data_IF_248896132861
#
_entry.id   IF_248896132861
#
_cell.length_a   1.000
_cell.length_b   1.000
_cell.length_c   1.000
_cell.angle_alpha   90.00
_cell.angle_beta   90.00
_cell.angle_gamma   90.00
#
_symmetry.space_group_name_H-M   'P 1'
#
loop_
_entity.id
_entity.type
_entity.pdbx_description
1 polymer ?
#
# COMPACT_ATOMS: atom_id res chain seq x y z
N UNK A 1 -21.77 18.04 -21.72
CA UNK A 1 -21.67 17.97 -19.56
C UNK A 1 -21.26 16.71 -19.11
N UNK A 2 -21.32 15.21 -19.71
CA UNK A 2 -21.18 13.73 -18.60
C UNK A 2 -19.70 13.65 -19.17
N UNK A 3 -18.80 14.13 -19.90
CA UNK A 3 -17.33 13.81 -20.08
C UNK A 3 -16.35 15.04 -19.11
N UNK A 4 -17.32 15.92 -18.61
CA UNK A 4 -16.23 16.82 -17.21
C UNK A 4 -16.65 15.77 -16.06
N UNK A 5 -17.69 15.65 -15.91
CA UNK A 5 -17.70 14.56 -14.42
C UNK A 5 -17.11 13.22 -14.44
N UNK A 6 -16.79 12.96 -15.61
CA UNK A 6 -15.83 11.28 -15.78
C UNK A 6 -14.63 11.96 -15.61
N UNK A 7 -14.07 12.83 -16.52
CA UNK A 7 -12.51 13.07 -16.11
C UNK A 7 -12.61 13.62 -14.58
N UNK A 8 -13.63 14.88 -13.55
CA UNK A 8 -13.23 14.71 -12.39
C UNK A 8 -13.13 13.50 -11.52
N UNK A 9 -14.00 12.37 -11.35
CA UNK A 9 -13.80 10.98 -11.11
C UNK A 9 -12.68 10.57 -11.40
N UNK A 10 -12.26 10.43 -12.48
CA UNK A 10 -10.94 9.75 -12.98
C UNK A 10 -9.55 10.49 -12.30
N UNK A 11 -9.97 11.60 -12.24
CA UNK A 11 -8.59 12.80 -11.17
C UNK A 11 -8.64 12.40 -9.84
N UNK A 12 -9.88 12.12 -8.81
CA UNK A 12 -10.00 11.72 -7.72
C UNK A 12 -9.65 10.36 -7.73
N UNK A 13 -10.22 8.97 -8.35
CA UNK A 13 -9.21 7.54 -8.46
C UNK A 13 -8.11 7.61 -8.43
N UNK A 14 -7.27 8.38 -9.54
CA UNK A 14 -6.10 8.76 -9.67
C UNK A 14 -5.15 9.02 -8.49
N UNK A 15 -5.40 10.37 -7.72
CA UNK A 15 -5.56 10.80 -6.25
C UNK A 15 -5.46 9.76 -5.43
N UNK A 16 -6.29 8.79 -5.16
CA UNK A 16 -6.98 8.19 -4.24
C UNK A 16 -5.58 6.65 -4.56
N UNK A 17 -5.38 6.76 -5.74
CA UNK A 17 -4.48 5.71 -6.23
C UNK A 17 -2.74 5.61 -5.54
N UNK A 18 -2.77 7.09 -6.07
CA UNK A 18 -1.13 7.60 -5.54
C UNK A 18 -0.88 7.36 -3.73
N UNK A 19 -1.93 8.22 -3.50
CA UNK A 19 -2.18 7.75 -1.42
C UNK A 19 -1.84 6.63 -1.14
N UNK A 20 -2.75 6.00 -1.65
CA UNK A 20 -2.69 4.57 -1.14
C UNK A 20 -1.52 3.74 -1.46
N UNK A 21 -0.91 3.75 -2.47
CA UNK A 21 0.78 3.21 -2.98
C UNK A 21 1.69 3.85 -2.21
N UNK A 22 1.67 4.86 -1.94
CA UNK A 22 3.03 6.02 -1.22
C UNK A 22 2.60 5.14 -0.12
N UNK A 23 1.27 5.37 0.64
CA UNK A 23 1.27 4.54 2.40
C UNK A 23 1.42 3.36 2.56
N UNK A 24 1.36 2.29 1.42
CA UNK A 24 1.74 0.97 1.42
C UNK A 24 3.16 1.01 1.20
N UNK A 25 3.85 1.57 0.71
CA UNK A 25 4.98 1.81 0.07
C UNK A 25 6.12 1.75 1.29
N UNK A 26 5.61 2.51 2.16
CA UNK A 26 6.54 2.83 3.61
C UNK A 26 5.54 2.33 4.67
N UNK A 27 5.21 1.08 4.71
CA UNK A 27 4.22 0.01 5.50
C UNK A 27 4.45 -1.27 5.62
N UNK A 28 5.57 -1.68 6.08
CA UNK A 28 6.10 -2.93 6.43
C UNK A 28 4.64 -4.24 5.96
N UNK A 29 3.37 -4.05 6.76
CA UNK A 29 2.22 -4.74 6.56
C UNK A 29 1.97 -5.08 5.21
N UNK A 30 1.84 -3.96 4.24
CA UNK A 30 1.73 -4.74 2.93
C UNK A 30 2.78 -4.76 1.76
N UNK A 31 3.92 -5.18 2.49
CA UNK A 31 5.16 -5.02 1.77
C UNK A 31 4.98 -6.41 0.80
N UNK A 32 4.66 -7.89 1.23
CA UNK A 32 4.38 -8.88 0.66
C UNK A 32 2.97 -8.84 -0.89
N UNK A 33 2.50 -7.14 -1.07
CA UNK A 33 0.91 -7.37 -1.20
C UNK A 33 1.13 -6.33 -2.58
N UNK A 34 2.10 -5.48 -2.37
CA UNK A 34 2.40 -4.42 -2.83
C UNK A 34 2.16 -4.72 -4.06
N UNK A 35 1.78 -3.68 -5.28
CA UNK A 35 1.04 -4.19 -6.73
C UNK A 35 0.52 -5.66 -7.40
N UNK A 36 0.54 -6.35 -6.22
CA UNK A 36 -0.16 -7.34 -6.68
C UNK A 36 -1.64 -7.89 -6.71
N UNK A 37 -2.37 -6.73 -6.38
CA UNK A 37 -3.99 -6.38 -5.81
C UNK A 37 -4.16 -5.54 -6.83
N UNK A 38 -5.64 -5.43 -7.27
CA UNK A 38 -6.58 -4.71 -7.69
C UNK A 38 -6.10 -3.36 -6.68
N UNK A 39 -6.12 -2.30 -7.30
CA UNK A 39 -6.85 -0.64 -6.11
C UNK A 39 -7.82 -1.60 -5.19
N UNK A 40 -9.23 -1.91 -5.66
CA UNK A 40 -10.51 -1.64 -5.26
C UNK A 40 -10.01 -2.85 -4.05
N UNK A 41 -9.42 -4.13 -3.93
CA UNK A 41 -9.33 -4.57 -3.03
C UNK A 41 -8.57 -4.26 -2.00
N UNK A 42 -7.12 -3.44 -2.67
CA UNK A 42 -6.45 -2.64 -1.86
C UNK A 42 -6.66 -1.83 -0.63
N UNK A 43 -7.85 -0.61 -1.30
CA UNK A 43 -8.22 -0.10 -0.51
C UNK A 43 -9.56 -0.24 0.40
N UNK A 44 -9.83 -1.48 0.34
CA UNK A 44 -10.84 -2.38 0.85
C UNK A 44 -9.93 -3.18 2.44
N UNK A 45 -8.66 -3.57 1.88
CA UNK A 45 -7.76 -4.15 3.16
C UNK A 45 -7.54 -3.20 3.74
N UNK A 46 -7.22 -1.72 3.45
CA UNK A 46 -6.85 -0.40 3.93
C UNK A 46 -7.94 -0.22 4.61
N UNK A 47 -8.98 -0.39 4.71
CA UNK A 47 -9.89 -0.23 5.54
C UNK A 47 -10.57 -0.39 6.28
N UNK A 48 -10.11 -2.06 6.26
CA UNK A 48 -10.20 -3.33 7.53
C UNK A 48 -8.90 -2.85 8.44
N UNK A 49 -7.57 -2.68 8.24
CA UNK A 49 -6.17 -2.01 8.75
C UNK A 49 -6.43 -1.00 9.95
N UNK A 50 -7.45 -0.35 8.99
CA UNK A 50 -8.03 1.57 9.81
C UNK A 50 -8.41 0.73 10.87
N UNK A 51 -9.41 0.59 10.57
CA UNK A 51 -10.46 -1.02 12.03
C UNK A 51 -9.50 -1.28 12.68
N UNK A 52 -8.62 -2.28 12.28
CA UNK A 52 -7.73 -2.69 13.73
C UNK A 52 -7.02 -2.08 13.99
N UNK A 53 -6.12 -0.60 13.43
CA UNK A 53 -5.37 -0.12 14.34
C UNK A 53 -6.00 0.72 15.27
N UNK A 54 -7.52 1.46 14.84
CA UNK A 54 -7.96 1.88 16.00
C UNK A 54 -9.14 1.13 17.07
N UNK A 55 -8.51 0.01 17.10
CA UNK A 55 -8.86 -0.97 18.32
C UNK A 55 -8.61 -0.29 19.64
N UNK A 56 -9.53 -0.04 20.49
CA UNK A 56 -9.46 0.18 21.87
C UNK A 56 -10.04 -0.76 22.68
N UNK A 57 -9.62 -1.07 23.98
CA UNK A 57 -9.83 -1.65 25.14
C UNK A 57 -11.30 -1.41 25.68
N UNK A 58 -12.09 0.02 25.45
CA UNK A 58 -13.53 0.71 25.38
C UNK A 58 -14.24 0.58 24.20
N UNK A 59 -14.02 0.54 22.73
CA UNK A 59 -14.27 -0.17 21.40
C UNK A 59 -13.73 -1.18 20.56
N UNK A 60 -13.99 -2.66 21.07
CA UNK A 60 -13.24 -3.87 20.81
C UNK A 60 -13.87 -3.98 19.26
N UNK A 61 -13.19 -5.22 18.77
CA UNK A 61 -13.87 -5.50 17.46
C UNK A 61 -15.18 -6.42 17.81
N UNK A 62 -16.32 -6.01 16.85
CA UNK A 62 -17.69 -6.98 17.01
C UNK A 62 -17.58 -8.27 16.86
N UNK A 63 -17.62 -9.79 17.76
CA UNK A 63 -16.93 -10.93 17.77
C UNK A 63 -17.90 -11.27 17.00
N UNK A 64 -19.10 -11.21 16.73
CA UNK A 64 -19.64 -11.47 15.50
C UNK A 64 -19.86 -11.03 14.41
N UNK A 65 -18.48 -10.69 13.83
CA UNK A 65 -18.25 -10.41 12.45
C UNK A 65 -16.83 -10.67 12.23
N UNK A 66 -16.56 -11.90 13.16
CA UNK A 66 -14.96 -12.10 12.85
C UNK A 66 -15.07 -13.08 11.67
N UNK A 67 -14.18 -13.04 10.65
CA UNK A 67 -13.98 -13.74 8.88
C UNK A 67 -15.48 -13.50 8.34
N UNK A 68 -16.88 -12.75 8.79
CA UNK A 68 -17.41 -12.15 7.49
C UNK A 68 -17.15 -11.75 6.35
N UNK A 69 -16.20 -10.63 6.31
CA UNK A 69 -15.64 -10.16 5.61
C UNK A 69 -14.75 -10.94 4.31
N UNK A 70 -13.88 -11.90 5.03
CA UNK A 70 -12.89 -12.83 4.20
C UNK A 70 -14.13 -14.01 3.97
N UNK A 71 -15.34 -14.28 4.02
CA UNK A 71 -16.35 -15.07 3.44
C UNK A 71 -16.83 -14.30 2.48
N UNK A 72 -17.15 -13.10 2.44
CA UNK A 72 -18.41 -12.50 1.50
C UNK A 72 -17.17 -11.76 0.74
N UNK A 73 -15.98 -10.67 1.22
CA UNK A 73 -15.28 -10.48 0.02
C UNK A 73 -14.15 -11.45 -0.52
N UNK A 74 -13.62 -12.29 0.27
CA UNK A 74 -12.62 -13.02 0.02
C UNK A 74 -11.20 -12.51 -0.22
N UNK A 75 -11.06 -11.52 1.81
CA UNK A 75 -10.00 -10.33 1.82
C UNK A 75 -9.75 -10.33 3.00
N UNK A 76 -8.85 -10.32 4.13
CA UNK A 76 -8.48 -10.13 5.61
C UNK A 76 -9.40 -9.50 6.03
N UNK A 77 -10.40 -9.78 7.39
CA UNK A 77 -11.11 -8.67 7.87
C UNK A 77 -10.04 -8.24 9.48
N UNK A 78 -10.56 -7.44 9.75
CA UNK A 78 -9.91 -6.19 10.75
C UNK A 78 -9.43 -7.22 11.84
N UNK A 79 -9.92 -8.44 12.51
CA UNK A 79 -9.82 -9.17 13.53
C UNK A 79 -8.43 -9.93 13.11
N UNK A 80 -8.39 -10.34 11.87
CA UNK A 80 -7.10 -11.08 11.42
C UNK A 80 -6.05 -10.24 11.40
N UNK A 81 -5.98 -8.64 10.93
CA UNK A 81 -5.49 -7.72 10.84
C UNK A 81 -4.97 -7.59 12.67
N UNK A 82 -5.88 -6.90 13.25
CA UNK A 82 -5.44 -6.85 14.81
C UNK A 82 -4.03 -8.04 15.72
N UNK A 83 -4.73 -9.37 15.24
CA UNK A 83 -3.64 -10.26 15.77
C UNK A 83 -2.32 -10.24 14.82
N UNK A 84 -1.77 -9.39 13.38
CA UNK A 84 -0.80 -9.82 12.95
C UNK A 84 0.40 -8.66 13.11
N UNK A 85 -0.19 -7.97 14.58
CA UNK A 85 0.21 -6.71 14.88
C UNK A 85 1.82 -6.98 15.47
N UNK A 86 2.25 -8.31 15.24
CA UNK A 86 3.69 -8.77 16.01
C UNK A 86 4.80 -8.78 14.07
N UNK A 87 4.52 -7.70 13.68
CA UNK A 87 5.56 -7.35 12.90
C UNK A 87 5.36 -8.77 11.55
N UNK A 88 4.22 -8.98 11.12
CA UNK A 88 3.76 -9.97 10.32
C UNK A 88 3.11 -9.26 9.42
N UNK A 89 3.97 -9.41 7.84
CA UNK A 89 3.22 -8.81 7.18
C UNK A 89 2.01 -9.35 6.05
N UNK A 90 0.99 -8.69 5.76
CA UNK A 90 -0.09 -9.85 5.13
C UNK A 90 0.46 -10.79 3.99
N UNK A 91 -0.12 -11.81 4.30
CA UNK A 91 0.31 -12.71 3.11
C UNK A 91 -0.87 -12.74 1.63
N UNK A 92 -0.38 -13.56 1.17
CA UNK A 92 -0.84 -13.42 -0.29
C UNK A 92 -2.25 -14.03 -0.31
N UNK A 93 -1.85 -15.77 0.10
CA UNK A 93 -3.04 -16.63 0.73
C UNK A 93 -3.78 -16.19 1.61
N UNK A 94 -4.05 -15.22 2.13
CA UNK A 94 -4.96 -14.53 2.96
C UNK A 94 -5.87 -13.87 2.33
N UNK A 95 -5.45 -13.63 0.89
CA UNK A 95 -6.59 -13.02 -0.15
C UNK A 95 -6.48 -13.81 -1.43
N UNK A 96 -8.31 -13.61 -1.72
CA UNK A 96 -8.61 -14.99 -2.63
C UNK A 96 -8.00 -14.41 -4.38
N UNK A 97 -7.53 -15.29 -4.88
CA UNK A 97 -6.56 -14.75 -6.42
C UNK A 97 -7.89 -13.78 -7.41
N UNK A 98 -8.86 -13.59 -7.01
CA UNK A 98 -9.80 -13.16 -8.01
C UNK A 98 -9.45 -11.31 -7.88
N UNK A 99 -8.43 -11.15 -6.55
CA UNK A 99 -8.70 -9.88 -6.44
C UNK A 99 -7.07 -9.27 -7.01
N UNK A 100 -6.18 -10.79 -7.50
CA UNK A 100 -4.99 -10.51 -7.55
C UNK A 100 -4.91 -10.19 -9.27
N UNK A 101 -4.15 -9.26 -9.71
CA UNK A 101 -4.08 -8.96 -10.68
C UNK A 101 -3.14 -9.91 -11.59
N UNK A 102 -3.66 -11.01 -12.40
CA UNK A 102 -3.13 -12.18 -12.77
C UNK A 102 -1.65 -12.07 -13.71
N UNK A 103 -2.29 -10.83 -14.40
CA UNK A 103 -1.35 -10.22 -15.22
C UNK A 103 0.51 -10.40 -14.65
N UNK A 104 0.08 -9.48 -13.21
CA UNK A 104 1.23 -9.55 -12.65
C UNK A 104 1.87 -10.32 -11.43
N UNK A 105 0.78 -11.63 -11.93
CA UNK A 105 1.80 -13.07 -10.96
C UNK A 105 2.24 -13.99 -11.47
N UNK A 106 2.22 -13.72 -12.81
CA UNK A 106 3.07 -14.22 -13.22
C UNK A 106 4.30 -14.01 -14.46
N UNK A 107 4.29 -12.59 -13.66
CA UNK A 107 5.90 -11.84 -14.01
C UNK A 107 6.58 -11.95 -13.39
N UNK A 108 6.03 -12.02 -11.72
CA UNK A 108 7.21 -11.97 -10.11
C UNK A 108 7.68 -13.48 -10.31
N UNK A 109 6.69 -14.73 -11.15
CA UNK A 109 7.47 -15.86 -10.40
C UNK A 109 8.62 -15.57 -11.71
N UNK A 110 9.13 -15.07 -12.94
CA UNK A 110 9.87 -15.45 -13.68
C UNK A 110 10.84 -14.07 -13.51
N UNK A 111 10.80 -12.95 -12.32
CA UNK A 111 11.04 -11.80 -12.06
C UNK A 111 11.89 -11.37 -10.79
N UNK A 112 12.09 -12.35 -10.15
CA UNK A 112 12.04 -12.07 -8.52
C UNK A 112 14.16 -12.12 -8.58
N UNK A 113 14.34 -11.67 -9.97
CA UNK A 113 15.64 -11.26 -9.92
C UNK A 113 16.06 -9.70 -10.51
N UNK A 114 15.10 -9.29 -10.51
CA UNK A 114 15.23 -7.68 -11.01
C UNK A 114 14.70 -6.57 -10.35
N UNK A 115 14.63 -6.98 -8.67
CA UNK A 115 14.40 -5.96 -7.40
C UNK A 115 15.60 -4.41 -7.27
N UNK A 116 15.58 -3.78 -8.29
CA UNK A 116 15.93 -2.62 -7.96
C UNK A 116 17.76 -2.57 -7.83
N UNK A 117 18.57 -2.82 -8.90
CA UNK A 117 19.80 -2.27 -9.31
C UNK A 117 19.52 -0.84 -8.34
N UNK A 118 20.43 -1.08 -7.15
CA UNK A 118 20.54 0.23 -6.32
C UNK A 118 21.52 1.13 -6.97
N UNK A 119 22.33 0.96 -8.00
CA UNK A 119 23.07 1.58 -9.19
C UNK A 119 22.19 2.92 -9.54
N UNK A 120 21.15 2.53 -9.78
CA UNK A 120 20.31 3.42 -10.50
C UNK A 120 19.53 4.69 -10.06
N UNK A 121 19.59 4.69 -8.22
CA UNK A 121 19.12 6.02 -7.50
C UNK A 121 20.44 6.21 -7.11
N UNK A 122 21.44 5.91 -7.33
CA UNK A 122 23.04 6.48 -6.33
C UNK A 122 23.30 7.94 -7.37
N UNK A 123 22.87 8.16 -8.58
CA UNK A 123 23.11 9.69 -9.47
C UNK A 123 21.98 10.17 -8.98
N UNK A 124 21.05 10.09 -8.72
CA UNK A 124 19.63 10.99 -8.28
C UNK A 124 20.25 11.69 -6.33
N UNK A 125 20.43 10.85 -5.98
CA UNK A 125 21.04 10.92 -4.62
C UNK A 125 22.45 11.86 -4.48
N UNK A 126 23.20 11.78 -5.61
CA UNK A 126 24.59 12.43 -5.74
C UNK A 126 24.12 13.73 -5.89
N UNK A 127 23.16 13.71 -6.85
CA UNK A 127 22.51 15.42 -7.30
C UNK A 127 21.63 16.00 -6.28
N UNK A 128 21.29 15.52 -5.12
CA UNK A 128 20.26 15.90 -3.77
C UNK A 128 20.88 16.36 -2.94
N UNK A 129 22.14 15.49 -2.71
CA UNK A 129 23.32 15.95 -1.80
C UNK A 129 24.27 17.06 -2.38
N UNK A 130 24.58 16.78 -3.74
CA UNK A 130 24.91 18.39 -4.30
C UNK A 130 24.61 19.88 -4.06
N UNK A 131 23.19 20.22 -4.37
CA UNK A 131 22.12 20.98 -4.17
C UNK A 131 21.70 21.32 -2.74
N UNK A 132 21.76 20.25 -1.43
CA UNK A 132 21.77 20.37 -0.38
C UNK A 132 23.68 21.29 0.53
N UNK A 133 24.27 20.78 -0.06
CA UNK A 133 25.64 21.55 -0.26
C UNK A 133 25.64 22.82 -0.61
N UNK A 134 25.11 23.34 -1.92
CA UNK A 134 25.33 24.90 -2.43
C UNK A 134 24.09 25.36 -1.49
N UNK A 135 23.11 24.78 -1.36
CA UNK A 135 21.97 25.55 -0.62
C UNK A 135 22.59 25.99 1.10
N UNK A 136 23.53 25.27 1.40
CA UNK A 136 24.07 25.03 2.76
C UNK A 136 25.54 26.25 2.78
N UNK A 137 26.02 26.58 1.54
CA UNK A 137 27.18 27.94 1.05
C UNK A 137 26.96 28.87 1.22
N UNK A 138 25.20 28.74 0.92
CA UNK A 138 24.44 30.57 0.76
C UNK A 138 23.82 30.76 1.94
N UNK A 139 24.25 30.40 3.27
CA UNK A 139 23.89 30.59 4.52
C UNK A 139 24.77 31.28 4.88
N UNK A 140 26.14 31.00 5.10
CA UNK A 140 27.26 31.05 5.86
C UNK A 140 28.15 32.26 4.64
N UNK A 141 27.74 32.99 4.42
CA UNK A 141 27.82 34.44 3.73
C UNK A 141 27.28 35.76 4.11
N UNK A 142 27.54 35.71 6.00
CA UNK A 142 26.90 36.97 5.95
C UNK A 142 27.56 37.59 6.80
#
# INVERSE_FOLDING_TARGET
>A
MVTNQKREIDSIVESDHIHLLIFAHNNLYYANIKGQLSIFAFKKINEQYQKAVHVTTQEPLSPLRTGTFSKIMGLPCAHKIEYLDNNQGLILNDIHNHWCDSKKLNSITADENNFLHEDALQPLLQNLQREISRMAKFQQVK
#
